data_IF_026586229848
#
_entry.id   IF_026586229848
#
_cell.length_a   1.000
_cell.length_b   1.000
_cell.length_c   1.000
_cell.angle_alpha   90.00
_cell.angle_beta   90.00
_cell.angle_gamma   90.00
#
_symmetry.space_group_name_H-M   'P 1'
#
loop_
_entity.id
_entity.type
_entity.pdbx_description
1 polymer ?
#
# COMPACT_ATOMS: atom_id res chain seq x y z
N UNK A 1 -28.01 13.23 10.66
CA UNK A 1 -26.52 13.62 10.01
C UNK A 1 -25.58 12.54 10.52
N UNK A 2 -25.96 11.76 9.42
CA UNK A 2 -24.46 10.30 9.85
C UNK A 2 -23.11 11.28 9.87
N UNK A 3 -22.12 10.71 10.96
CA UNK A 3 -20.82 11.19 11.18
C UNK A 3 -20.30 10.67 10.09
N UNK A 4 -19.20 11.63 8.92
CA UNK A 4 -18.42 11.49 7.76
C UNK A 4 -17.18 10.82 8.72
N UNK A 5 -16.97 11.02 9.73
CA UNK A 5 -15.81 10.36 10.55
C UNK A 5 -16.00 9.25 11.38
N UNK A 6 -15.02 8.11 11.72
CA UNK A 6 -15.37 6.98 12.20
C UNK A 6 -14.07 6.88 12.90
N UNK A 7 -14.09 6.49 13.89
CA UNK A 7 -12.69 5.90 15.03
C UNK A 7 -12.75 4.45 14.62
N UNK A 8 -11.75 3.80 14.09
CA UNK A 8 -11.88 2.55 13.80
C UNK A 8 -11.71 1.74 15.66
N UNK A 9 -12.33 1.04 15.35
CA UNK A 9 -12.01 -0.46 17.20
C UNK A 9 -11.83 -1.67 16.13
N UNK A 10 -11.57 -3.26 16.97
CA UNK A 10 -11.47 -3.81 16.55
C UNK A 10 -12.57 -4.78 15.64
N UNK A 11 -13.73 -4.70 16.68
CA UNK A 11 -15.00 -4.51 15.71
C UNK A 11 -15.37 -4.46 14.22
N UNK A 12 -14.92 -3.51 13.74
CA UNK A 12 -14.89 -2.82 12.81
C UNK A 12 -14.32 -3.24 11.68
N UNK A 13 -12.97 -4.07 12.23
CA UNK A 13 -12.10 -4.75 11.67
C UNK A 13 -12.65 -5.89 10.97
N UNK A 14 -13.21 -6.89 12.31
CA UNK A 14 -13.99 -7.71 12.44
C UNK A 14 -14.68 -7.66 11.30
N UNK A 15 -15.46 -6.62 10.82
CA UNK A 15 -17.08 -6.44 10.09
C UNK A 15 -16.01 -6.87 8.42
N UNK A 16 -15.31 -5.77 8.69
CA UNK A 16 -14.32 -5.18 7.05
C UNK A 16 -13.64 -6.66 6.96
N UNK A 17 -13.06 -7.64 7.31
CA UNK A 17 -12.48 -8.96 7.34
C UNK A 17 -13.45 -9.88 6.20
N UNK A 18 -13.04 -10.32 5.19
CA UNK A 18 -13.44 -11.36 4.43
C UNK A 18 -14.13 -12.98 4.89
N UNK A 19 -15.00 -13.27 4.73
CA UNK A 19 -15.06 -14.72 5.74
C UNK A 19 -13.52 -15.60 4.60
N UNK A 20 -13.40 -16.87 5.31
CA UNK A 20 -12.27 -17.26 5.49
C UNK A 20 -12.91 -18.61 4.07
N UNK A 21 -12.72 -18.31 3.07
CA UNK A 21 -13.08 -19.33 1.94
C UNK A 21 -12.19 -20.62 1.93
N UNK A 22 -12.14 -21.73 1.73
CA UNK A 22 -11.60 -23.00 2.36
C UNK A 22 -11.15 -23.37 0.59
N UNK A 23 -11.63 -22.91 -0.56
CA UNK A 23 -11.54 -23.19 -1.82
C UNK A 23 -9.93 -22.69 -2.54
N UNK A 24 -9.70 -21.47 -1.29
CA UNK A 24 -8.70 -20.59 -2.18
C UNK A 24 -7.51 -21.48 -2.96
N UNK A 25 -6.67 -20.79 -3.94
CA UNK A 25 -5.75 -21.81 -4.57
C UNK A 25 -4.41 -20.23 -4.55
N UNK A 26 -3.40 -20.25 -5.13
CA UNK A 26 -2.26 -19.41 -5.20
C UNK A 26 -2.27 -18.19 -5.81
N UNK A 27 -3.07 -18.37 -7.19
CA UNK A 27 -4.04 -17.85 -8.09
C UNK A 27 -4.95 -16.99 -7.66
N UNK A 28 -5.93 -17.35 -6.79
CA UNK A 28 -7.17 -16.45 -6.08
C UNK A 28 -7.21 -15.32 -5.59
N UNK A 29 -5.59 -14.98 -5.25
CA UNK A 29 -5.17 -13.41 -4.92
C UNK A 29 -3.48 -13.78 -5.07
N UNK A 30 -3.32 -13.11 -5.93
CA UNK A 30 -1.72 -12.27 -6.64
C UNK A 30 -1.41 -10.58 -6.59
N UNK A 31 -0.81 -10.47 -5.89
CA UNK A 31 -0.13 -9.24 -6.01
C UNK A 31 1.25 -8.78 -6.60
N UNK A 32 1.15 -7.96 -7.45
CA UNK A 32 2.52 -7.66 -7.83
C UNK A 32 3.64 -5.89 -7.20
N UNK A 33 4.38 -6.42 -6.95
CA UNK A 33 4.87 -5.30 -6.24
C UNK A 33 6.24 -4.80 -7.17
N UNK A 34 5.82 -3.77 -7.57
CA UNK A 34 6.95 -2.90 -8.49
C UNK A 34 7.35 -1.64 -8.03
N UNK A 35 9.10 -1.87 -7.47
CA UNK A 35 9.68 -1.39 -6.69
C UNK A 35 10.83 -1.03 -6.73
N UNK A 36 12.36 -0.42 -6.10
CA UNK A 36 13.40 -0.61 -6.34
C UNK A 36 14.17 0.12 -7.15
N UNK A 37 15.33 0.37 -6.89
CA UNK A 37 16.44 0.47 -8.50
C UNK A 37 18.08 0.15 -7.77
N UNK A 38 18.70 -0.42 -8.91
CA UNK A 38 19.98 -0.52 -8.08
C UNK A 38 20.48 -0.36 -6.82
N UNK A 39 20.60 -1.15 -6.07
CA UNK A 39 20.97 -0.98 -4.89
C UNK A 39 19.87 -0.76 -3.94
N UNK A 40 18.46 -0.47 -4.09
CA UNK A 40 17.66 0.07 -3.53
C UNK A 40 16.57 -1.41 -3.78
N UNK A 41 16.81 -2.63 -3.23
CA UNK A 41 15.97 -3.77 -3.26
C UNK A 41 15.18 -4.22 -2.21
N UNK A 42 15.67 -3.41 -1.01
CA UNK A 42 15.07 -3.57 0.06
C UNK A 42 13.67 -3.01 0.59
N UNK A 43 13.70 -1.97 0.17
CA UNK A 43 11.76 -1.84 -0.14
C UNK A 43 11.03 -2.60 -0.88
N UNK A 44 10.82 -3.07 -2.02
CA UNK A 44 9.96 -3.91 -2.60
C UNK A 44 10.24 -4.94 -1.82
N UNK A 45 11.52 -5.76 -1.22
CA UNK A 45 11.18 -6.70 -0.69
C UNK A 45 10.75 -6.88 0.60
N UNK A 46 10.63 -5.41 1.36
CA UNK A 46 9.96 -5.61 2.60
C UNK A 46 8.01 -5.35 2.49
N UNK A 47 8.03 -4.73 0.89
CA UNK A 47 6.63 -5.03 0.57
C UNK A 47 6.31 -6.39 0.59
N UNK A 48 6.77 -6.85 -0.36
CA UNK A 48 6.41 -8.16 -0.70
C UNK A 48 6.27 -9.00 0.23
N UNK A 49 7.14 -9.31 1.41
CA UNK A 49 6.65 -9.79 2.63
C UNK A 49 5.69 -9.30 3.63
N UNK A 50 5.40 -7.81 3.32
CA UNK A 50 4.01 -7.22 4.15
C UNK A 50 2.78 -8.11 3.22
N UNK A 51 3.32 -8.25 1.90
CA UNK A 51 1.84 -8.78 1.29
C UNK A 51 1.55 -10.13 1.37
N UNK A 52 2.60 -11.13 1.78
CA UNK A 52 2.98 -12.17 1.70
C UNK A 52 2.10 -12.52 3.39
N UNK A 53 2.70 -11.68 4.15
CA UNK A 53 1.48 -12.14 5.59
C UNK A 53 0.54 -12.07 5.76
N UNK A 54 -0.37 -11.28 4.86
CA UNK A 54 -1.98 -10.65 4.65
C UNK A 54 -2.06 -12.09 4.43
N UNK A 55 -1.64 -13.19 3.88
CA UNK A 55 -2.24 -14.60 2.96
C UNK A 55 -2.70 -14.40 1.60
N UNK A 56 -1.90 -13.81 0.83
CA UNK A 56 -2.00 -13.02 -0.39
C UNK A 56 -1.12 -14.68 -1.03
N UNK A 57 -1.36 -15.28 -2.02
CA UNK A 57 -1.52 -16.45 -2.31
C UNK A 57 -0.15 -16.70 -3.14
N UNK A 58 0.13 -15.39 -4.33
CA UNK A 58 0.85 -15.47 -4.70
C UNK A 58 1.77 -14.08 -4.90
N UNK A 59 2.75 -13.60 -4.36
CA UNK A 59 3.63 -12.25 -5.02
C UNK A 59 4.51 -12.06 -5.60
N UNK A 60 4.72 -11.72 -6.73
CA UNK A 60 5.55 -11.13 -7.72
C UNK A 60 6.26 -9.65 -6.95
N UNK A 61 7.79 -9.66 -7.36
CA UNK A 61 8.44 -8.51 -7.34
C UNK A 61 9.08 -8.20 -8.78
N UNK A 62 9.29 -7.15 -8.99
CA UNK A 62 9.90 -6.65 -10.39
C UNK A 62 10.94 -5.22 -9.40
N UNK A 63 11.90 -5.31 -9.79
CA UNK A 63 13.07 -4.11 -9.70
C UNK A 63 13.44 -3.87 -10.97
N UNK A 64 13.39 -2.52 -11.39
CA UNK A 64 14.39 -1.97 -12.73
C UNK A 64 15.29 -2.32 -12.75
N UNK A 65 15.70 -3.30 -13.81
CA UNK A 65 17.15 -3.40 -14.32
C UNK A 65 18.01 -4.09 -13.31
N UNK A 66 17.27 -4.47 -12.17
CA UNK A 66 18.40 -6.02 -11.36
C UNK A 66 16.88 -7.03 -11.38
N UNK A 67 17.50 -7.97 -10.73
CA UNK A 67 17.24 -9.01 -9.90
C UNK A 67 17.80 -9.20 -8.74
N UNK A 68 17.02 -8.52 -7.71
CA UNK A 68 17.87 -8.70 -6.13
C UNK A 68 17.80 -10.15 -5.58
N UNK A 69 18.69 -10.86 -4.70
CA UNK A 69 18.40 -11.27 -3.54
C UNK A 69 16.77 -11.01 -3.03
N UNK A 70 16.01 -11.93 -3.25
CA UNK A 70 14.79 -12.19 -2.42
C UNK A 70 14.20 -13.42 -1.11
N UNK A 71 13.60 -13.37 -0.10
CA UNK A 71 12.81 -14.71 -0.03
C UNK A 71 12.49 -15.51 -1.11
N UNK A 72 12.82 -17.20 -0.55
CA UNK A 72 12.23 -17.92 -1.12
C UNK A 72 10.98 -18.04 -2.03
N UNK A 73 10.12 -17.43 -1.19
CA UNK A 73 8.30 -17.33 -1.82
C UNK A 73 8.04 -16.30 -2.46
N UNK A 74 8.96 -15.32 -3.12
CA UNK A 74 8.74 -14.14 -3.91
C UNK A 74 9.32 -14.56 -5.26
N UNK A 75 8.31 -14.62 -6.22
CA UNK A 75 8.82 -14.42 -7.51
C UNK A 75 9.31 -13.58 -8.10
N UNK A 76 10.59 -13.31 -8.41
CA UNK A 76 11.16 -12.20 -9.48
C UNK A 76 10.93 -12.24 -10.97
N UNK A 77 10.42 -11.35 -11.30
CA UNK A 77 10.19 -11.05 -12.75
C UNK A 77 10.78 -9.81 -13.19
N UNK A 78 11.94 -9.89 -14.06
CA UNK A 78 12.89 -9.25 -14.63
C UNK A 78 11.83 -8.48 -15.73
N UNK A 79 12.47 -6.94 -15.33
CA UNK A 79 11.73 -5.52 -16.05
C UNK A 79 12.82 -4.87 -16.62
N UNK A 80 12.79 -4.06 -17.74
CA UNK A 80 13.70 -3.50 -18.27
C UNK A 80 14.44 -2.29 -17.10
N UNK A 81 15.64 -1.60 -17.71
CA UNK A 81 16.13 -0.50 -16.21
C UNK A 81 15.40 1.24 -16.94
N UNK A 82 14.88 1.03 -18.20
CA UNK A 82 13.94 1.96 -18.78
C UNK A 82 13.14 1.46 -19.70
N UNK A 83 11.82 2.01 -19.63
CA UNK A 83 10.71 1.79 -20.58
C UNK A 83 9.92 0.64 -19.73
N UNK A 84 10.42 0.32 -19.12
CA UNK A 84 9.40 -1.01 -18.00
C UNK A 84 8.05 -0.93 -18.44
N UNK A 85 7.59 -0.39 -18.02
CA UNK A 85 5.92 0.14 -18.06
C UNK A 85 5.79 -1.07 -19.51
N UNK A 86 6.65 -1.00 -20.22
CA UNK A 86 6.27 -2.12 -21.38
C UNK A 86 6.36 -3.69 -21.52
N UNK A 87 7.32 -3.80 -20.70
CA UNK A 87 7.26 -4.96 -20.32
C UNK A 87 6.41 -5.58 -19.18
N UNK A 88 5.98 -4.83 -18.31
CA UNK A 88 4.30 -4.75 -17.35
C UNK A 88 3.22 -4.67 -18.81
N UNK A 89 2.75 -4.25 -19.14
CA UNK A 89 1.71 -4.05 -20.21
C UNK A 89 1.84 -5.89 -21.17
N UNK A 90 2.88 -6.10 -21.73
CA UNK A 90 3.14 -7.29 -22.49
C UNK A 90 2.88 -8.46 -21.60
N UNK A 91 2.51 -8.52 -20.27
CA UNK A 91 1.97 -9.36 -19.38
C UNK A 91 1.19 -9.62 -18.79
N UNK A 92 0.40 -10.84 -19.05
CA UNK A 92 -0.39 -11.17 -18.19
C UNK A 92 -0.53 -10.93 -16.83
N UNK A 93 -1.13 -9.30 -17.36
CA UNK A 93 -1.81 -8.55 -15.93
C UNK A 93 -2.98 -8.81 -15.38
N UNK A 94 -3.76 -9.45 -16.40
CA UNK A 94 -5.16 -10.07 -15.68
C UNK A 94 -5.05 -11.13 -14.65
N UNK A 95 -3.96 -11.77 -14.52
CA UNK A 95 -3.65 -12.64 -13.72
C UNK A 95 -3.23 -12.10 -12.48
N UNK A 96 -3.09 -10.94 -12.45
CA UNK A 96 -2.80 -10.16 -10.59
C UNK A 96 -4.82 -9.59 -10.42
N UNK A 97 -4.14 -9.10 -9.27
CA UNK A 97 -5.76 -8.98 -8.38
C UNK A 97 -5.30 -7.40 -7.64
N UNK A 98 -4.25 -6.95 -7.61
CA UNK A 98 -3.43 -6.03 -6.81
C UNK A 98 -2.10 -5.83 -7.37
N UNK A 99 -2.01 -4.06 -7.57
CA UNK A 99 -0.25 -3.90 -7.85
C UNK A 99 0.02 -2.76 -6.14
N UNK A 100 1.35 -2.77 -5.93
CA UNK A 100 1.99 -1.85 -5.43
C UNK A 100 3.17 -1.21 -5.95
N UNK A 101 3.28 0.40 -6.05
CA UNK A 101 3.89 0.42 -7.16
C UNK A 101 4.86 1.96 -6.35
N UNK A 102 5.74 2.08 -6.31
CA UNK A 102 6.63 3.29 -6.02
C UNK A 102 7.67 2.83 -5.36
N UNK A 103 7.68 2.20 -4.10
CA UNK A 103 8.70 2.02 -3.02
C UNK A 103 10.10 1.68 -3.66
N UNK A 104 10.69 2.86 -3.35
CA UNK A 104 12.47 3.08 -4.04
C UNK A 104 12.83 2.62 -5.18
N UNK A 105 11.88 3.35 -6.09
CA UNK A 105 12.30 3.23 -7.64
C UNK A 105 12.80 4.09 -7.86
N UNK A 106 12.69 5.26 -7.60
CA UNK A 106 14.03 6.59 -7.67
C UNK A 106 12.63 7.49 -8.10
N UNK A 107 13.31 8.78 -8.97
CA UNK A 107 13.01 9.99 -9.42
C UNK A 107 13.32 10.60 -10.42
N UNK A 108 14.39 9.49 -11.30
CA UNK A 108 14.41 10.28 -12.73
C UNK A 108 13.58 9.90 -13.79
N UNK A 109 13.98 11.14 -14.46
CA UNK A 109 12.96 11.43 -15.39
C UNK A 109 12.04 10.49 -15.87
N UNK A 110 13.39 9.11 -16.59
CA UNK A 110 12.37 7.73 -17.06
C UNK A 110 11.72 7.27 -16.13
N UNK A 111 12.22 7.27 -14.52
CA UNK A 111 10.99 6.16 -13.67
C UNK A 111 10.01 6.96 -13.43
N UNK A 112 9.89 8.29 -13.31
CA UNK A 112 8.28 9.12 -13.21
C UNK A 112 7.28 8.91 -14.62
N UNK A 113 8.18 9.02 -15.58
CA UNK A 113 8.03 8.64 -17.18
C UNK A 113 7.03 7.07 -17.00
N UNK A 114 7.64 6.00 -16.82
CA UNK A 114 7.61 4.58 -16.37
C UNK A 114 6.35 4.65 -15.94
N UNK A 115 6.00 5.02 -14.19
CA UNK A 115 5.19 5.06 -12.91
C UNK A 115 3.70 5.30 -13.62
N UNK A 116 3.81 6.82 -14.49
CA UNK A 116 3.27 7.38 -14.43
C UNK A 116 2.24 6.65 -15.41
N UNK A 117 3.09 6.16 -16.70
CA UNK A 117 2.44 5.31 -18.31
C UNK A 117 1.82 3.66 -17.26
N UNK A 118 2.69 3.31 -16.26
CA UNK A 118 1.99 2.15 -15.63
C UNK A 118 0.48 2.57 -15.09
N UNK A 119 0.58 3.62 -14.01
CA UNK A 119 -0.78 4.21 -13.80
C UNK A 119 -2.35 4.28 -14.66
N UNK A 120 -1.67 4.92 -15.91
CA UNK A 120 -2.73 5.03 -17.00
C UNK A 120 -3.28 3.51 -17.81
N UNK A 121 -1.79 2.72 -17.64
CA UNK A 121 -2.51 1.41 -18.57
C UNK A 121 -3.06 0.27 -18.07
N UNK A 122 -2.79 0.38 -16.77
CA UNK A 122 -3.22 -1.16 -15.59
C UNK A 122 -4.79 -0.45 -15.40
N UNK A 123 -5.43 -1.47 -15.16
CA UNK A 123 -7.15 -1.91 -14.64
C UNK A 123 -6.98 -2.97 -13.30
N UNK A 124 -5.66 -2.40 -12.09
CA UNK A 124 -5.62 -3.51 -10.95
C UNK A 124 -6.17 -2.27 -9.76
N UNK A 125 -6.65 -2.56 -9.00
CA UNK A 125 -6.55 -2.07 -7.92
C UNK A 125 -4.84 -1.85 -6.79
N UNK A 126 -4.52 -0.44 -6.94
CA UNK A 126 -3.43 -0.37 -6.97
C UNK A 126 -2.87 0.74 -5.89
N UNK A 127 -1.90 0.72 -4.81
CA UNK A 127 -1.30 0.92 -3.72
C UNK A 127 0.24 1.84 -4.61
N UNK A 128 -0.06 3.29 -4.72
CA UNK A 128 0.89 4.55 -4.67
C UNK A 128 1.43 5.19 -3.31
N UNK A 129 2.96 4.64 -3.27
CA UNK A 129 3.55 4.77 -2.14
C UNK A 129 4.95 5.49 -2.80
N UNK A 130 5.40 6.07 -1.94
CA UNK A 130 6.80 6.81 -2.08
C UNK A 130 7.18 7.12 -2.85
N UNK A 131 8.26 6.88 -4.38
CA UNK A 131 7.99 7.79 -5.48
C UNK A 131 7.10 7.72 -6.47
N UNK A 132 5.68 6.88 -5.98
CA UNK A 132 4.82 7.07 -6.98
C UNK A 132 3.68 8.32 -6.77
N UNK A 133 4.14 8.27 -5.06
CA UNK A 133 3.23 9.80 -4.92
C UNK A 133 3.84 10.78 -5.00
N UNK A 134 5.70 10.85 -5.83
CA UNK A 134 6.29 12.21 -6.33
C UNK A 134 5.27 12.07 -7.65
N UNK A 135 5.52 11.20 -8.41
CA UNK A 135 5.42 10.77 -9.72
C UNK A 135 3.80 11.37 -9.72
N UNK A 136 2.44 10.79 -9.10
CA UNK A 136 1.09 10.88 -9.52
C UNK A 136 0.57 12.84 -9.07
N UNK A 137 1.73 12.95 -8.70
CA UNK A 137 1.24 14.63 -7.88
C UNK A 137 1.76 15.47 -9.08
N UNK A 138 2.93 15.24 -9.80
CA UNK A 138 3.07 15.75 -11.12
C UNK A 138 1.74 15.68 -12.35
N UNK A 139 0.87 14.64 -11.81
CA UNK A 139 -0.41 14.44 -13.15
C UNK A 139 -1.44 14.07 -11.90
N UNK A 140 -1.95 14.58 -11.51
CA UNK A 140 -2.94 14.21 -10.60
C UNK A 140 -4.86 13.75 -11.52
N UNK A 141 -4.56 14.15 -12.52
CA UNK A 141 -5.96 13.51 -13.22
C UNK A 141 -6.13 12.17 -13.43
N UNK A 142 -4.69 11.30 -13.62
CA UNK A 142 -4.51 10.03 -13.50
C UNK A 142 -4.83 9.47 -12.85
N UNK A 143 -4.86 9.86 -11.54
CA UNK A 143 -5.74 8.79 -10.37
C UNK A 143 -6.83 9.62 -10.30
N UNK A 144 -7.42 10.66 -10.59
CA UNK A 144 -9.08 10.75 -10.78
C UNK A 144 -9.87 9.82 -11.96
N UNK A 145 -9.18 9.43 -12.87
CA UNK A 145 -9.80 8.66 -14.11
C UNK A 145 -10.02 7.21 -12.90
N UNK A 146 -9.66 6.73 -12.45
CA UNK A 146 -9.89 5.43 -12.18
C UNK A 146 -10.61 4.91 -11.15
N UNK A 147 -11.84 5.41 -10.70
CA UNK A 147 -12.86 5.04 -9.75
C UNK A 147 -12.70 4.53 -8.70
N UNK A 148 -11.85 5.32 -7.97
CA UNK A 148 -11.59 4.54 -5.81
C UNK A 148 -10.94 3.39 -6.24
N UNK A 149 -9.95 2.86 -7.32
CA UNK A 149 -8.91 1.65 -7.20
C UNK A 149 -7.64 1.95 -6.86
N UNK A 150 -7.69 3.12 -6.55
CA UNK A 150 -6.26 3.45 -6.05
C UNK A 150 -5.96 4.24 -4.85
N UNK A 151 -4.53 3.37 -3.83
CA UNK A 151 -5.24 3.63 -2.10
C UNK A 151 -3.12 4.53 -2.15
N UNK A 152 -3.51 5.64 -2.39
CA UNK A 152 -2.19 6.59 -1.85
C UNK A 152 -2.03 6.70 -0.40
N UNK A 153 -0.44 6.45 0.11
CA UNK A 153 -0.11 6.11 1.74
C UNK A 153 0.53 7.21 1.54
N UNK A 154 0.26 8.57 1.71
CA UNK A 154 1.41 9.49 1.87
C UNK A 154 1.64 9.75 3.09
N UNK A 155 3.40 9.72 3.64
CA UNK A 155 3.20 11.26 5.18
C UNK A 155 3.60 12.03 4.88
N UNK A 156 3.68 13.21 6.08
CA UNK A 156 3.24 14.50 5.90
C UNK A 156 4.22 14.96 4.64
N UNK A 157 5.50 14.61 4.23
CA UNK A 157 5.92 15.31 3.00
C UNK A 157 5.60 14.61 1.94
N UNK A 158 5.12 13.50 1.69
CA UNK A 158 4.92 13.17 0.28
C UNK A 158 3.20 13.57 0.35
N UNK A 159 2.30 13.81 1.24
CA UNK A 159 1.31 14.95 1.07
C UNK A 159 1.46 15.74 0.13
N UNK A 160 2.47 16.75 0.26
CA UNK A 160 2.95 17.75 -0.14
C UNK A 160 3.22 17.60 -1.64
N UNK A 161 3.70 16.91 -1.57
CA UNK A 161 3.73 16.55 -3.81
C UNK A 161 2.51 16.01 -4.04
N UNK A 162 1.48 15.81 -3.26
CA UNK A 162 0.25 15.46 -3.72
C UNK A 162 -0.63 17.05 -4.03
N UNK A 163 -0.62 17.53 -3.24
CA UNK A 163 -1.72 18.55 -2.76
C UNK A 163 -0.97 20.10 -2.87
N UNK A 164 0.27 20.08 -3.24
CA UNK A 164 1.30 21.28 -3.07
C UNK A 164 1.22 22.16 -1.29
N UNK A 165 0.82 21.31 -0.32
CA UNK A 165 1.00 21.65 0.72
C UNK A 165 1.18 20.61 1.81
N UNK A 166 1.79 20.97 3.04
CA UNK A 166 1.52 20.00 4.15
C UNK A 166 0.49 19.99 5.13
N UNK A 167 0.45 18.89 5.63
CA UNK A 167 -1.31 18.57 6.67
C UNK A 167 -1.10 20.34 7.36
N UNK A 168 -2.39 20.25 7.43
CA UNK A 168 -2.70 21.34 8.51
C UNK A 168 -2.79 20.92 9.41
N UNK A 169 -3.58 22.46 10.72
CA UNK A 169 -3.79 21.94 12.01
C UNK A 169 -5.55 20.31 12.19
N UNK A 170 -6.22 20.92 10.95
CA UNK A 170 -7.28 19.87 10.26
C UNK A 170 -6.26 18.93 9.66
N UNK A 171 -6.07 17.87 10.00
CA UNK A 171 -5.34 16.44 9.02
C UNK A 171 -6.95 15.90 8.49
N UNK A 172 -7.86 15.79 9.49
CA UNK A 172 -9.08 15.30 8.92
C UNK A 172 -9.69 15.68 7.31
N UNK A 173 -9.69 16.95 7.84
CA UNK A 173 -10.19 18.23 6.52
C UNK A 173 -9.41 17.66 5.76
N UNK A 174 -7.76 18.09 5.70
CA UNK A 174 -6.88 17.95 4.77
C UNK A 174 -7.02 16.88 3.78
N UNK A 175 -7.12 15.55 4.59
CA UNK A 175 -7.24 14.17 3.99
C UNK A 175 -8.95 14.16 3.20
N UNK A 176 -9.78 14.42 3.37
CA UNK A 176 -11.17 14.54 3.00
C UNK A 176 -11.35 15.44 1.69
N UNK A 177 -10.59 16.58 1.79
CA UNK A 177 -10.44 17.20 0.44
C UNK A 177 -9.72 16.45 -0.42
N UNK A 178 -8.22 16.17 -0.22
CA UNK A 178 -7.18 15.65 -0.89
C UNK A 178 -7.84 14.58 -1.30
N UNK A 179 -8.70 13.24 -1.12
CA UNK A 179 -9.31 11.85 -1.11
C UNK A 179 -9.93 12.65 -2.44
N UNK A 180 -10.69 14.09 -2.32
CA UNK A 180 -11.72 13.96 -3.18
C UNK A 180 -11.29 14.91 -3.97
N UNK A 181 -10.34 15.60 -4.34
CA UNK A 181 -9.79 15.72 -5.19
C UNK A 181 -8.52 15.09 -6.00
N UNK A 182 -8.25 14.15 -5.52
CA UNK A 182 -7.36 12.74 -6.17
C UNK A 182 -8.55 11.34 -6.67
N UNK A 183 -9.63 11.55 -6.50
CA UNK A 183 -10.90 10.68 -6.63
C UNK A 183 -10.61 9.29 -6.16
N UNK A 184 -9.12 9.21 -4.59
CA UNK A 184 -8.82 8.03 -4.54
C UNK A 184 -8.92 7.92 -3.06
N UNK A 185 -8.59 6.73 -2.59
CA UNK A 185 -8.36 6.60 -0.85
C UNK A 185 -7.07 7.40 -0.75
N UNK A 186 -7.11 7.92 0.24
CA UNK A 186 -5.88 8.36 0.53
C UNK A 186 -5.62 8.41 2.65
N UNK A 187 -4.58 7.30 2.73
CA UNK A 187 -4.13 7.06 4.23
C UNK A 187 -3.02 8.27 4.32
N UNK A 188 -3.21 8.96 5.11
CA UNK A 188 -2.19 9.85 5.72
C UNK A 188 -1.65 9.04 6.71
N UNK A 189 -0.04 9.08 6.97
CA UNK A 189 0.45 8.35 7.63
C UNK A 189 1.21 9.46 8.74
N UNK A 190 0.83 8.82 10.03
CA UNK A 190 0.99 9.76 11.36
C UNK A 190 1.00 9.18 13.05
N UNK A 191 0.95 9.79 13.72
CA UNK A 191 0.72 9.08 15.46
C UNK A 191 -0.61 8.89 15.34
N UNK A 192 -1.75 9.25 14.54
CA UNK A 192 -3.33 8.48 14.47
C UNK A 192 -3.13 8.54 12.73
N UNK A 193 -3.55 7.62 11.98
CA UNK A 193 -3.20 7.57 10.88
C UNK A 193 -4.50 7.96 10.23
N UNK A 194 -5.03 9.12 9.56
CA UNK A 194 -6.39 8.85 8.57
C UNK A 194 -6.65 8.94 7.33
N UNK A 195 -7.74 8.41 6.87
CA UNK A 195 -7.83 7.22 5.88
C UNK A 195 -9.27 8.38 5.08
N UNK A 196 -9.39 9.14 4.02
CA UNK A 196 -10.06 9.90 3.40
C UNK A 196 -10.62 8.46 2.24
N UNK A 197 -12.31 8.92 1.95
CA UNK A 197 -12.52 8.47 0.45
C UNK A 197 -12.98 9.65 -0.28
N UNK A 198 -13.21 9.33 -1.62
CA UNK A 198 -13.88 10.87 -2.21
C UNK A 198 -15.15 10.95 -1.66
N UNK A 199 -16.15 10.35 -1.35
CA UNK A 199 -17.49 10.62 -1.13
C UNK A 199 -17.44 11.10 0.06
N UNK A 200 -16.27 11.71 0.99
CA UNK A 200 -15.89 12.75 2.08
C UNK A 200 -16.43 11.74 3.39
N UNK A 201 -15.98 10.30 3.32
CA UNK A 201 -15.95 9.51 4.70
C UNK A 201 -14.65 9.69 5.24
N UNK A 202 -13.68 9.86 6.38
CA UNK A 202 -12.97 9.51 7.04
C UNK A 202 -13.21 8.44 7.90
N UNK A 203 -11.89 7.52 8.20
CA UNK A 203 -11.57 6.73 9.14
C UNK A 203 -10.42 7.12 10.07
N UNK A 204 -10.22 6.69 11.23
CA UNK A 204 -9.47 7.04 11.95
C UNK A 204 -8.71 5.79 12.70
N UNK A 205 -7.50 5.60 12.43
CA UNK A 205 -6.94 4.57 12.80
C UNK A 205 -6.25 4.94 13.97
N UNK A 206 -6.05 4.52 15.05
CA UNK A 206 -5.15 4.89 16.30
C UNK A 206 -4.29 3.30 17.14
N UNK A 207 -3.85 2.54 16.29
CA UNK A 207 -3.35 1.65 16.66
C UNK A 207 -1.88 1.56 17.14
N UNK A 208 -0.82 2.12 16.16
CA UNK A 208 0.40 2.18 16.04
C UNK A 208 1.49 3.36 17.17
N UNK A 209 2.19 3.51 17.48
CA UNK A 209 3.03 4.05 17.88
C UNK A 209 4.14 4.12 17.30
N UNK A 210 5.11 5.10 18.12
CA UNK A 210 6.45 5.71 17.93
C UNK A 210 7.35 4.80 17.09
N UNK A 211 7.05 3.14 17.44
CA UNK A 211 8.23 2.29 16.72
C UNK A 211 7.87 2.01 15.35
N UNK A 212 6.56 2.89 14.74
CA UNK A 212 6.45 2.61 13.20
C UNK A 212 7.23 3.61 12.63
N UNK A 213 8.11 4.83 13.15
CA UNK A 213 9.18 5.84 13.14
C UNK A 213 10.28 5.27 12.09
N UNK A 214 10.30 3.96 11.81
CA UNK A 214 11.89 3.52 11.74
C UNK A 214 11.59 2.72 10.08
N UNK A 215 12.28 3.46 9.49
CA UNK A 215 12.78 2.56 7.77
C UNK A 215 12.32 1.77 7.76
N UNK A 216 11.23 1.92 6.17
CA UNK A 216 11.03 0.38 5.84
C UNK A 216 9.94 -0.43 6.45
N UNK A 217 9.16 0.68 7.70
CA UNK A 217 7.77 0.69 7.71
C UNK A 217 6.57 0.62 7.12
N UNK A 218 6.52 2.42 5.89
CA UNK A 218 6.22 2.14 5.25
C UNK A 218 5.60 1.33 4.33
N UNK A 219 7.11 0.92 3.98
CA UNK A 219 6.86 -0.24 2.57
C UNK A 219 6.12 -1.38 3.29
N UNK A 220 6.43 -2.18 4.16
CA UNK A 220 5.78 -3.22 5.28
C UNK A 220 4.07 -3.08 4.83
N UNK A 221 3.28 -1.73 5.13
CA UNK A 221 2.36 -1.11 5.28
C UNK A 221 1.73 -1.73 3.52
N UNK A 222 2.54 -0.77 2.82
CA UNK A 222 2.26 -0.62 1.03
C UNK A 222 1.88 -2.25 0.97
N UNK A 223 2.66 -2.88 1.32
CA UNK A 223 2.48 -4.76 1.04
C UNK A 223 1.19 -5.38 1.55
N UNK A 224 1.19 -4.52 2.77
CA UNK A 224 -0.46 -5.13 3.82
C UNK A 224 -1.53 -4.83 2.74
N UNK A 225 -1.49 -3.41 2.46
CA UNK A 225 -2.59 -3.02 1.41
C UNK A 225 -2.83 -4.10 0.53
N UNK A 226 -1.45 -3.83 -0.28
CA UNK A 226 -1.73 -4.65 -1.16
C UNK A 226 -2.05 -6.12 -1.74
N UNK A 227 -1.53 -7.09 -0.51
CA UNK A 227 -2.10 -8.42 -0.08
C UNK A 227 -3.65 -8.53 -0.08
N UNK A 228 -4.18 -7.29 0.70
CA UNK A 228 -5.08 -7.16 0.94
C UNK A 228 -6.50 -6.89 -0.14
N UNK A 229 -5.85 -6.20 -0.87
CA UNK A 229 -6.45 -5.78 -2.25
C UNK A 229 -6.34 -6.93 -3.20
N UNK A 230 -5.52 -7.51 -3.20
CA UNK A 230 -5.53 -8.96 -3.84
C UNK A 230 -6.49 -10.45 -3.58
N UNK A 231 -6.82 -10.19 -2.14
CA UNK A 231 -7.70 -10.61 -1.60
C UNK A 231 -9.11 -10.33 -2.11
N UNK A 232 -9.25 -9.18 -2.93
CA UNK A 232 -10.93 -8.30 -3.00
C UNK A 232 -11.14 -7.81 -1.93
N UNK A 233 -10.53 -7.46 -1.00
CA UNK A 233 -11.15 -6.56 -0.11
C UNK A 233 -11.32 -5.18 -0.68
N UNK A 234 -12.43 -4.17 -0.59
CA UNK A 234 -12.38 -2.73 -0.90
C UNK A 234 -11.20 -2.08 -0.81
N UNK A 235 -10.65 -0.94 -1.39
CA UNK A 235 -10.20 -0.37 -1.04
C UNK A 235 -9.56 0.71 -0.30
N UNK A 236 -11.00 1.04 0.57
CA UNK A 236 -11.08 1.81 1.84
C UNK A 236 -10.94 1.16 2.77
N UNK A 237 -11.37 -0.01 2.86
CA UNK A 237 -11.68 -1.61 4.09
C UNK A 237 -10.25 -1.58 4.33
N UNK A 238 -9.33 -1.79 3.18
CA UNK A 238 -8.03 -2.45 2.87
C UNK A 238 -7.04 -1.70 3.29
N UNK A 239 -7.34 -0.45 3.02
CA UNK A 239 -6.47 0.88 3.94
C UNK A 239 -6.63 1.04 5.47
N UNK A 240 -7.65 0.43 5.33
CA UNK A 240 -8.05 0.73 7.52
C UNK A 240 -7.99 -0.71 7.79
N UNK A 241 -8.15 -1.96 7.42
CA UNK A 241 -7.33 -2.88 7.96
C UNK A 241 -6.14 -2.95 7.77
N UNK A 242 -5.47 -2.58 6.70
CA UNK A 242 -3.31 -2.56 6.47
C UNK A 242 -3.03 -1.99 7.71
N UNK A 243 -3.82 -0.30 8.10
CA UNK A 243 -3.13 0.38 9.34
C UNK A 243 -2.92 0.06 10.35
N UNK A 244 -4.79 -0.58 10.96
CA UNK A 244 -4.85 -1.34 12.10
C UNK A 244 -3.48 -2.79 11.90
N UNK A 245 -3.62 -3.42 11.27
CA UNK A 245 -2.53 -4.48 11.79
C UNK A 245 -1.04 -4.22 11.42
N UNK A 246 -0.95 -3.26 10.79
CA UNK A 246 0.48 -2.69 11.21
C UNK A 246 0.93 -1.93 12.39
N UNK A 247 -0.50 -1.79 13.25
CA UNK A 247 -0.41 -1.17 13.83
C UNK A 247 -0.33 -1.80 15.64
N UNK A 248 -1.34 -3.04 15.46
CA UNK A 248 -1.32 -3.63 15.87
C UNK A 248 -0.07 -4.93 16.35
N UNK A 249 0.41 -5.10 15.11
CA UNK A 249 1.28 -5.87 14.79
C UNK A 249 3.18 -5.27 15.63
N UNK A 250 3.34 -3.74 15.25
CA UNK A 250 4.20 -3.28 16.34
C UNK A 250 4.04 -3.17 17.52
N UNK A 251 3.28 -3.30 18.25
CA UNK A 251 3.14 -3.89 20.00
C UNK A 251 3.61 -4.89 20.29
N UNK A 252 4.06 -5.75 19.64
CA UNK A 252 4.44 -6.98 20.12
C UNK A 252 6.37 -6.75 19.42
N UNK A 253 6.90 -5.84 18.84
CA UNK A 253 7.50 -5.65 18.57
C UNK A 253 8.70 -4.78 19.97
N UNK A 254 9.86 -5.01 19.42
CA UNK A 254 11.03 -4.26 21.23
C UNK A 254 10.98 -2.99 20.90
N UNK A 255 10.98 -2.26 22.10
CA UNK A 255 10.98 -0.25 21.99
C UNK A 255 11.95 0.38 21.01
N UNK A 256 13.29 -0.41 21.48
CA UNK A 256 13.79 -0.49 21.35
C UNK A 256 14.94 -1.09 20.07
N UNK A 257 15.45 -0.86 18.93
CA UNK A 257 16.11 -1.25 18.15
C UNK A 257 15.02 -2.00 16.82
N UNK A 258 13.68 -1.63 16.67
CA UNK A 258 13.46 -2.38 15.81
C UNK A 258 13.31 -2.08 14.78
N UNK A 259 13.59 -3.12 13.62
CA UNK A 259 13.81 -2.65 12.33
C UNK A 259 12.07 -3.51 11.49
N UNK A 260 12.04 -3.13 10.37
CA UNK A 260 10.65 -2.93 9.84
C UNK A 260 10.38 -4.50 9.64
N UNK A 261 11.23 -5.66 9.21
CA UNK A 261 11.01 -6.91 9.00
C UNK A 261 10.86 -7.61 10.41
N UNK A 262 10.60 -6.83 11.62
CA UNK A 262 10.00 -7.57 13.05
C UNK A 262 8.71 -7.56 13.02
N UNK A 263 7.77 -6.33 12.16
CA UNK A 263 6.64 -6.68 11.53
C UNK A 263 6.12 -7.92 10.89
N UNK A 264 6.68 -8.95 10.17
CA UNK A 264 6.47 -9.58 9.24
C UNK A 264 5.48 -10.62 10.31
N UNK A 265 6.22 -11.35 11.22
CA UNK A 265 5.63 -12.30 11.97
C UNK A 265 4.30 -12.16 12.83
N UNK A 266 4.83 -10.83 13.49
CA UNK A 266 3.14 -10.69 14.37
C UNK A 266 2.13 -9.66 13.00
N UNK A 267 2.60 -9.54 11.97
CA UNK A 267 1.35 -9.28 11.26
C UNK A 267 0.46 -10.68 10.94
N UNK A 268 0.72 -11.69 10.57
CA UNK A 268 0.24 -13.11 10.51
C UNK A 268 -0.53 -13.19 11.37
N UNK A 269 -0.19 -12.92 13.16
CA UNK A 269 -0.76 -13.40 14.68
C UNK A 269 -1.85 -12.48 14.53
N UNK A 270 -1.80 -11.20 14.19
CA UNK A 270 -2.63 -10.37 14.58
C UNK A 270 -3.99 -10.65 13.62
N UNK A 271 -3.96 -10.84 12.11
CA UNK A 271 -4.56 -11.23 11.68
C UNK A 271 -5.54 -12.99 11.91
N UNK A 272 -4.93 -13.41 12.01
CA UNK A 272 -5.12 -15.08 13.03
C UNK A 272 -5.85 -14.73 13.69
N UNK A 273 -5.66 -13.78 14.52
CA UNK A 273 -6.63 -13.95 16.15
C UNK A 273 -7.96 -12.74 15.69
N UNK A 274 -7.90 -12.26 14.62
CA UNK A 274 -9.00 -11.07 14.34
C UNK A 274 -10.09 -12.50 13.15
N UNK A 275 -9.08 -13.70 12.73
CA UNK A 275 -10.57 -14.16 12.22
C UNK A 275 -10.88 -15.37 13.77
N UNK A 276 -10.14 -15.60 14.27
CA UNK A 276 -10.49 -16.85 15.60
C UNK A 276 -11.86 -15.85 16.37
N UNK A 277 -12.10 -15.03 16.44
CA UNK A 277 -12.80 -14.07 17.19
C UNK A 277 -14.49 -13.40 16.38
#
# INVERSE_FOLDING_TARGET
STAKTHVVERADILEMMPEKNSQKHKWSSACWIIGGSPGMGGAPSLASQGAQRTGCGYVRMSVPGELTQTFSEVVQFPISPIGWEKDITQTEVSRFHSMVLGPGVGRTEAAIDAMLKTISCIDLPVVLDADALFAIGQEPHLASRRETNIVLTPHDKEFEYITGHRPKKDRIEDVRVAAQMMNSILLLKGPATIIGHPDGRCLIVNAGDQRLATAGTGDVLSGIIGGLLAQGIQPFDAAAIGAWVHGEASKSCADIGMIASDLLTPISEVLNETHMG
#
